data_IF_835509574594
#
_entry.id   IF_835509574594
#
_cell.length_a   1.000
_cell.length_b   1.000
_cell.length_c   1.000
_cell.angle_alpha   90.00
_cell.angle_beta   90.00
_cell.angle_gamma   90.00
#
_symmetry.space_group_name_H-M   'P 1'
#
loop_
_entity.id
_entity.type
_entity.pdbx_description
1 polymer ?
#
# COMPACT_ATOMS: atom_id res chain seq x y z
N UNK A 1 -2.21 2.73 9.51
CA UNK A 1 -3.42 2.61 9.07
C UNK A 1 -4.10 2.77 10.94
N UNK A 2 -3.33 2.62 12.19
CA UNK A 2 -3.49 2.92 13.61
C UNK A 2 -4.78 4.36 13.44
N UNK A 3 -3.94 5.03 13.06
CA UNK A 3 -4.56 7.03 13.56
C UNK A 3 -5.68 6.52 13.08
N UNK A 4 -5.82 6.55 11.31
CA UNK A 4 -7.64 6.20 10.66
C UNK A 4 -8.36 5.60 11.43
N UNK A 5 -7.84 4.31 12.02
CA UNK A 5 -8.54 3.29 12.57
C UNK A 5 -8.82 3.23 13.82
N UNK A 6 -8.36 4.42 14.83
CA UNK A 6 -8.46 4.99 16.45
C UNK A 6 -7.55 4.20 17.09
N UNK A 7 -7.17 3.03 16.61
CA UNK A 7 -5.63 2.13 17.39
C UNK A 7 -4.49 3.01 17.30
N UNK A 8 -3.62 2.42 19.01
CA UNK A 8 -2.08 2.94 19.27
C UNK A 8 -1.23 2.57 17.79
N UNK A 9 -0.46 3.08 17.80
CA UNK A 9 0.52 2.99 17.01
C UNK A 9 1.84 2.07 17.69
N UNK A 10 1.87 0.98 17.51
CA UNK A 10 3.01 0.49 18.62
C UNK A 10 4.40 0.10 17.15
N UNK A 11 5.19 0.85 17.04
CA UNK A 11 6.23 1.03 16.14
C UNK A 11 7.40 1.01 16.81
N UNK A 12 8.10 -0.14 16.09
CA UNK A 12 9.50 0.04 16.73
C UNK A 12 10.61 0.08 15.75
N UNK A 13 10.57 1.23 15.01
CA UNK A 13 11.49 1.67 13.91
C UNK A 13 12.89 1.15 14.09
N UNK A 14 13.84 1.65 15.00
CA UNK A 14 15.01 0.88 15.28
C UNK A 14 15.35 -0.72 14.96
N UNK A 15 14.37 -1.60 14.84
CA UNK A 15 14.11 -3.04 15.37
C UNK A 15 13.86 -3.19 13.60
N UNK A 16 13.13 -2.68 13.13
CA UNK A 16 12.73 -2.57 12.16
C UNK A 16 14.02 -3.21 10.73
N UNK A 17 14.49 -1.69 10.98
CA UNK A 17 15.50 -1.34 9.83
C UNK A 17 17.15 -2.00 10.22
N UNK A 18 17.09 -2.53 11.84
CA UNK A 18 18.57 -3.27 12.28
C UNK A 18 18.26 -5.22 11.50
N UNK A 19 17.00 -5.05 11.05
CA UNK A 19 17.01 -6.71 11.06
C UNK A 19 17.35 -7.14 9.73
N UNK A 20 18.94 -8.33 9.29
CA UNK A 20 19.15 -9.14 8.58
C UNK A 20 18.65 -10.07 7.84
N UNK A 21 17.51 -10.54 7.74
CA UNK A 21 17.00 -11.70 7.72
C UNK A 21 16.45 -12.26 8.81
N UNK A 22 15.85 -13.88 8.47
CA UNK A 22 15.02 -14.29 9.66
C UNK A 22 13.25 -14.12 9.12
N UNK A 23 12.96 -13.82 8.05
CA UNK A 23 11.17 -14.31 7.55
C UNK A 23 11.54 -14.95 6.02
N UNK A 24 11.30 -16.13 5.91
CA UNK A 24 11.37 -16.70 4.92
C UNK A 24 10.27 -15.40 4.09
N UNK A 25 10.32 -15.94 2.29
CA UNK A 25 9.53 -15.19 1.64
C UNK A 25 8.23 -15.59 1.69
N UNK A 26 7.75 -16.75 2.00
CA UNK A 26 6.47 -17.14 2.19
C UNK A 26 5.71 -16.16 3.09
N UNK A 27 6.28 -16.24 4.33
CA UNK A 27 6.36 -15.66 5.58
C UNK A 27 6.35 -14.15 5.66
N UNK A 28 6.68 -13.43 4.71
CA UNK A 28 6.99 -12.02 4.18
C UNK A 28 5.86 -11.67 3.73
N UNK A 29 4.89 -12.78 2.57
CA UNK A 29 4.11 -12.40 1.76
C UNK A 29 2.83 -12.64 2.89
N UNK A 30 3.36 -13.57 3.19
CA UNK A 30 1.57 -13.74 4.49
C UNK A 30 1.65 -12.31 5.61
N UNK A 31 2.28 -11.70 5.83
CA UNK A 31 2.56 -10.83 6.38
C UNK A 31 1.70 -9.76 5.72
N UNK A 32 2.21 -9.38 4.53
CA UNK A 32 2.13 -7.87 3.74
C UNK A 32 0.36 -8.54 3.55
N UNK A 33 -0.10 -9.36 3.25
CA UNK A 33 -1.55 -9.87 2.72
C UNK A 33 -2.08 -9.37 3.68
N UNK A 34 -1.88 -10.21 5.22
CA UNK A 34 -2.77 -9.33 6.25
C UNK A 34 -2.85 -7.92 6.62
N UNK A 35 -1.54 -7.60 6.25
CA UNK A 35 -1.68 -5.66 6.56
C UNK A 35 -2.40 -5.16 5.62
N UNK A 36 -2.66 -5.61 4.48
CA UNK A 36 -2.95 -4.91 3.34
C UNK A 36 -4.80 -5.47 3.73
N UNK A 37 -4.78 -6.52 3.84
CA UNK A 37 -6.36 -6.91 4.16
C UNK A 37 -6.70 -6.12 5.64
N UNK A 38 -6.18 -6.14 6.81
CA UNK A 38 -6.34 -5.06 7.76
C UNK A 38 -6.60 -3.79 7.46
N UNK A 39 -5.84 -3.06 6.88
CA UNK A 39 -5.81 -1.58 6.20
C UNK A 39 -7.02 -1.71 5.67
N UNK A 40 -7.52 -2.29 4.15
CA UNK A 40 -8.45 -2.11 3.78
C UNK A 40 -9.32 -2.13 4.72
N UNK A 41 -9.85 -3.33 5.85
CA UNK A 41 -10.73 -3.23 6.38
C UNK A 41 -11.28 -2.41 6.98
N UNK A 42 -10.01 -1.72 7.35
CA UNK A 42 -10.23 0.06 8.42
C UNK A 42 -11.12 1.26 7.30
N UNK A 43 -10.68 1.30 5.91
CA UNK A 43 -10.96 2.05 5.00
C UNK A 43 -12.59 1.74 4.60
N UNK A 44 -12.91 0.33 4.40
CA UNK A 44 -14.12 0.28 3.83
C UNK A 44 -15.23 0.43 5.53
N UNK A 45 -14.74 0.37 6.48
CA UNK A 45 -15.78 0.79 7.52
C UNK A 45 -15.99 2.72 7.87
N UNK A 46 -14.98 3.18 7.23
CA UNK A 46 -15.24 4.84 7.24
C UNK A 46 -16.33 4.91 7.05
N UNK A 47 -17.42 6.19 7.66
CA UNK A 47 -18.63 6.61 7.55
C UNK A 47 -18.08 8.20 6.46
N UNK A 48 -18.84 8.65 6.16
CA UNK A 48 -18.97 10.19 5.22
C UNK A 48 -18.52 11.02 6.51
N UNK A 49 -19.33 10.98 7.49
CA UNK A 49 -18.53 11.72 8.56
C UNK A 49 -17.30 11.76 9.21
N UNK A 50 -17.14 10.43 9.49
CA UNK A 50 -16.02 10.20 9.79
C UNK A 50 -14.80 10.72 8.86
N UNK A 51 -14.93 10.49 7.44
CA UNK A 51 -14.27 11.39 6.34
C UNK A 51 -13.11 12.33 6.56
N UNK A 52 -13.96 13.32 6.77
CA UNK A 52 -13.94 14.89 6.97
C UNK A 52 -13.54 15.16 8.52
N UNK A 53 -13.63 13.75 9.52
CA UNK A 53 -12.61 14.54 10.54
C UNK A 53 -11.13 14.74 10.95
N UNK A 54 -10.52 16.08 11.15
CA UNK A 54 -9.74 16.01 11.25
C UNK A 54 -8.47 14.87 12.18
N UNK A 55 -7.94 14.87 11.95
CA UNK A 55 -6.56 13.14 12.46
C UNK A 55 -5.54 14.36 13.03
N UNK A 56 -4.57 13.44 13.84
CA UNK A 56 -3.37 14.12 14.06
C UNK A 56 -2.45 12.78 13.67
N UNK A 57 -1.83 13.07 12.62
CA UNK A 57 -0.52 11.61 12.15
C UNK A 57 0.61 12.45 11.95
N UNK A 58 1.81 11.68 12.63
CA UNK A 58 2.92 12.43 12.89
C UNK A 58 3.80 13.49 12.92
N UNK A 59 2.67 14.55 13.48
CA UNK A 59 2.77 15.63 13.91
C UNK A 59 1.84 16.73 12.79
N UNK A 60 1.55 16.17 11.27
CA UNK A 60 0.73 16.91 11.03
C UNK A 60 -1.04 16.81 11.21
N UNK A 61 -1.72 17.53 10.93
CA UNK A 61 -2.98 17.82 11.13
C UNK A 61 -3.86 17.45 9.70
N UNK A 62 -4.90 16.80 9.57
CA UNK A 62 -5.28 16.24 8.14
C UNK A 62 -6.37 15.63 8.83
N UNK A 63 -7.19 15.82 7.37
CA UNK A 63 -8.64 14.89 7.56
C UNK A 63 -8.69 13.30 7.50
N UNK A 64 -9.28 13.18 7.87
CA UNK A 64 -8.87 10.82 7.78
C UNK A 64 -9.06 10.88 5.92
N UNK A 65 -9.97 11.20 5.56
CA UNK A 65 -9.69 11.33 4.07
C UNK A 65 -7.77 11.85 2.73
N UNK A 66 -7.80 12.49 3.60
CA UNK A 66 -6.22 12.85 3.00
C UNK A 66 -5.27 11.85 3.81
N UNK A 67 -5.97 11.42 4.68
CA UNK A 67 -4.77 10.34 5.75
C UNK A 67 -4.72 9.01 4.71
N UNK A 68 -6.09 8.32 4.25
CA UNK A 68 -5.99 7.47 3.29
C UNK A 68 -5.17 7.84 2.44
N UNK A 69 -5.51 8.80 1.51
CA UNK A 69 -4.43 8.88 0.22
C UNK A 69 -2.91 8.80 0.43
N UNK A 70 -2.67 9.66 1.98
CA UNK A 70 -0.98 9.37 1.79
C UNK A 70 -0.70 7.94 1.57
N UNK A 71 -1.06 7.22 3.03
CA UNK A 71 -1.13 5.58 3.02
C UNK A 71 -1.09 5.10 1.58
N UNK A 72 -2.34 5.41 1.22
CA UNK A 72 -2.38 4.61 -0.54
C UNK A 72 -1.38 5.23 -1.21
N UNK A 73 -1.02 6.13 -1.86
CA UNK A 73 -0.18 6.93 -2.43
C UNK A 73 1.48 6.58 -1.67
N UNK A 74 1.50 6.40 -0.50
CA UNK A 74 2.98 5.88 -0.07
C UNK A 74 3.44 4.40 -0.45
N UNK A 75 2.38 3.44 -0.16
CA UNK A 75 1.91 2.03 -0.60
C UNK A 75 2.63 1.62 -2.32
N UNK A 76 1.42 2.75 -2.85
CA UNK A 76 1.98 2.60 -4.45
C UNK A 76 3.55 2.95 -4.81
N UNK A 77 3.66 3.58 -3.87
CA UNK A 77 4.97 4.37 -4.50
C UNK A 77 6.72 3.12 -3.87
N UNK A 78 6.25 2.28 -2.89
CA UNK A 78 6.53 1.00 -2.55
C UNK A 78 6.43 0.11 -3.81
N UNK A 79 5.21 -0.58 -4.04
CA UNK A 79 5.22 -0.76 -5.97
C UNK A 79 6.04 -0.43 -6.39
N UNK A 80 6.04 0.43 -6.59
CA UNK A 80 6.97 1.15 -7.91
C UNK A 80 8.38 0.91 -7.64
N UNK A 81 9.02 0.80 -6.37
CA UNK A 81 10.05 0.68 -6.11
C UNK A 81 10.38 -1.17 -6.07
N UNK A 82 9.82 -1.80 -5.92
CA UNK A 82 9.60 -3.24 -6.34
C UNK A 82 9.64 -3.68 -7.94
N UNK A 83 8.86 -2.95 -8.38
CA UNK A 83 8.72 -3.36 -9.94
C UNK A 83 10.62 -2.74 -10.42
N UNK A 84 10.67 -1.90 -10.22
CA UNK A 84 11.76 -1.26 -10.61
C UNK A 84 12.75 -1.91 -10.53
N UNK A 85 12.82 -2.17 -9.06
CA UNK A 85 13.93 -3.15 -8.89
C UNK A 85 13.86 -5.05 -8.98
N UNK A 86 13.03 -5.06 -9.35
CA UNK A 86 12.75 -6.66 -10.22
C UNK A 86 12.82 -6.63 -11.71
N UNK A 87 12.46 -5.21 -12.60
CA UNK A 87 12.97 -5.20 -13.64
C UNK A 87 14.74 -5.23 -13.79
N UNK A 88 14.91 -4.38 -13.10
CA UNK A 88 16.57 -3.97 -12.84
C UNK A 88 17.74 -5.50 -12.99
N UNK A 89 17.07 -5.99 -11.51
CA UNK A 89 17.61 -7.32 -11.43
C UNK A 89 17.17 -8.28 -12.59
N UNK A 90 16.21 -8.97 -12.68
CA UNK A 90 16.24 -10.41 -13.83
C UNK A 90 15.99 -9.30 -15.29
N UNK A 91 15.69 -8.12 -15.64
CA UNK A 91 16.35 -7.38 -17.28
C UNK A 91 15.25 -8.18 -18.05
N UNK A 92 13.85 -8.30 -17.04
CA UNK A 92 12.87 -9.20 -17.91
C UNK A 92 11.80 -7.60 -18.13
N UNK A 93 10.79 -8.11 -19.24
CA UNK A 93 9.45 -7.19 -19.38
C UNK A 93 8.73 -7.75 -17.87
N UNK A 94 8.26 -6.70 -17.45
CA UNK A 94 7.22 -7.31 -16.35
C UNK A 94 5.61 -7.64 -16.49
N UNK A 95 5.56 -7.56 -18.37
CA UNK A 95 3.78 -7.71 -18.73
C UNK A 95 3.17 -7.08 -18.22
N UNK A 96 3.57 -5.45 -18.08
CA UNK A 96 2.11 -4.41 -18.06
C UNK A 96 1.35 -4.65 -19.24
N UNK A 97 0.36 -4.54 -19.25
CA UNK A 97 -0.55 -4.06 -20.16
C UNK A 97 -0.34 -4.58 -21.65
N UNK A 98 0.35 -6.55 -21.25
CA UNK A 98 0.58 -7.03 -22.66
C UNK A 98 -0.47 -7.71 -23.51
N UNK A 99 -1.76 -7.86 -22.71
CA UNK A 99 -3.12 -8.42 -23.17
C UNK A 99 -3.70 -6.92 -23.90
N UNK A 100 -3.23 -5.74 -23.97
CA UNK A 100 -3.94 -4.30 -24.95
C UNK A 100 -3.18 -4.35 -26.32
N UNK A 101 -2.13 -5.27 -26.52
CA UNK A 101 -0.94 -5.62 -27.52
C UNK A 101 -1.56 -6.70 -28.77
N UNK A 102 -2.55 -7.45 -27.89
CA UNK A 102 -3.60 -8.26 -28.56
C UNK A 102 -5.04 -7.64 -29.40
N UNK A 103 -4.78 -7.36 -31.01
CA UNK A 103 -5.97 -6.68 -31.67
C UNK A 103 -7.31 -7.14 -31.06
N UNK A 104 -7.83 -8.46 -30.69
CA UNK A 104 -8.94 -8.68 -30.26
C UNK A 104 -9.50 -7.89 -28.83
N UNK A 105 -8.67 -6.78 -28.24
CA UNK A 105 -8.96 -6.31 -27.08
C UNK A 105 -8.83 -4.84 -27.11
N UNK A 106 -9.38 -4.57 -28.48
CA UNK A 106 -9.62 -2.95 -28.99
C UNK A 106 -11.07 -2.65 -28.54
N UNK A 107 -11.33 -2.26 -27.15
CA UNK A 107 -12.33 -2.08 -26.78
C UNK A 107 -12.49 -0.83 -27.89
N UNK A 108 -13.50 -0.42 -28.65
CA UNK A 108 -14.23 0.62 -29.09
C UNK A 108 -14.99 1.59 -27.89
N UNK A 109 -13.88 2.55 -27.79
CA UNK A 109 -14.19 3.76 -26.92
C UNK A 109 -15.92 3.98 -27.33
N UNK A 110 -16.86 4.16 -26.67
CA UNK A 110 -18.35 4.97 -27.02
C UNK A 110 -18.12 6.11 -27.00
#
# INVERSE_FOLDING_TARGET
MSAVGGQTDVRMRDAEFAARGGVEKAELRSRLAEAVAAAAQVISGLTEDRLVESVRVQGYELSVLEAVYQVVDHFAGHAGQIQLLTKWYTKQDLGFYAHLANPAHREDTP
#
